data_IF_632859689179
#
_entry.id   IF_632859689179
#
_cell.length_a   1.000
_cell.length_b   1.000
_cell.length_c   1.000
_cell.angle_alpha   90.00
_cell.angle_beta   90.00
_cell.angle_gamma   90.00
#
_symmetry.space_group_name_H-M   'P 1'
#
loop_
_entity.id
_entity.type
_entity.pdbx_description
1 polymer ?
#
# COMPACT_ATOMS: atom_id res chain seq x y z
N UNK A 1 -21.00 -2.71 0.59
CA UNK A 1 -19.61 -3.08 1.12
C UNK A 1 -19.25 -3.41 2.32
N UNK A 2 -18.57 -3.99 3.31
CA UNK A 2 -18.56 -3.81 4.58
C UNK A 2 -18.11 -2.65 5.31
N UNK A 3 -17.58 -1.94 4.56
CA UNK A 3 -17.24 -0.65 5.08
C UNK A 3 -17.80 0.55 4.25
N UNK A 4 -17.73 1.59 4.73
CA UNK A 4 -18.21 3.19 3.55
C UNK A 4 -17.16 3.59 3.18
N UNK A 5 -16.03 3.29 3.62
CA UNK A 5 -14.60 4.33 3.39
C UNK A 5 -13.52 2.94 3.38
N UNK A 6 -12.62 3.31 2.42
CA UNK A 6 -11.21 2.58 2.70
C UNK A 6 -10.01 3.60 3.07
N UNK A 7 -11.05 4.75 3.86
CA UNK A 7 -9.69 5.46 4.85
C UNK A 7 -9.17 5.12 6.08
N UNK A 8 -8.46 5.40 6.46
CA UNK A 8 -8.01 4.90 7.95
C UNK A 8 -8.82 4.35 9.16
N UNK A 9 -9.24 3.33 9.28
CA UNK A 9 -9.91 2.69 10.35
C UNK A 9 -9.28 3.40 11.69
N UNK A 10 -10.41 3.60 12.68
CA UNK A 10 -10.21 3.83 14.14
C UNK A 10 -9.62 2.48 14.83
N UNK A 11 -8.46 2.90 15.52
CA UNK A 11 -7.36 1.96 16.52
C UNK A 11 -8.42 0.39 16.98
N UNK A 12 -9.77 0.96 17.42
CA UNK A 12 -11.14 0.27 18.45
C UNK A 12 -12.01 -0.56 17.52
N UNK A 13 -11.70 -0.09 16.10
CA UNK A 13 -12.24 -1.07 14.80
C UNK A 13 -12.18 -2.46 15.16
N UNK A 14 -13.33 -3.23 14.96
CA UNK A 14 -13.38 -4.72 15.05
C UNK A 14 -12.60 -5.33 13.70
N UNK A 15 -12.92 -4.48 12.95
CA UNK A 15 -12.51 -4.97 11.61
C UNK A 15 -10.92 -4.60 11.07
N UNK A 16 -10.32 -4.12 12.06
CA UNK A 16 -8.97 -3.58 11.74
C UNK A 16 -7.75 -4.95 12.48
N UNK A 17 -8.56 -5.57 13.20
CA UNK A 17 -8.02 -7.22 13.04
C UNK A 17 -7.89 -7.84 11.84
N UNK A 18 -8.87 -7.93 11.73
CA UNK A 18 -9.25 -9.26 10.55
C UNK A 18 -8.64 -8.17 9.26
N UNK A 19 -8.63 -7.33 8.72
CA UNK A 19 -7.57 -6.52 7.63
C UNK A 19 -5.93 -6.47 7.96
N UNK A 20 -5.85 -6.58 9.33
CA UNK A 20 -4.38 -6.76 9.95
C UNK A 20 -4.07 -8.22 9.33
N UNK A 21 -4.65 -9.37 9.50
CA UNK A 21 -4.43 -10.62 9.01
C UNK A 21 -4.35 -10.42 7.59
N UNK A 22 -5.07 -10.09 6.98
CA UNK A 22 -5.30 -9.82 5.75
C UNK A 22 -4.25 -9.08 4.99
N UNK A 23 -3.47 -7.97 5.40
CA UNK A 23 -1.91 -7.55 5.08
C UNK A 23 -1.16 -8.41 5.33
N UNK A 24 -1.06 -8.99 6.13
CA UNK A 24 0.10 -10.02 6.64
C UNK A 24 0.04 -11.09 5.61
N UNK A 25 -0.85 -11.50 5.23
CA UNK A 25 -0.83 -12.59 4.34
C UNK A 25 -0.47 -11.94 2.93
N UNK A 26 -1.54 -11.04 2.69
CA UNK A 26 -1.14 -10.75 1.27
C UNK A 26 0.06 -9.91 1.25
N UNK A 27 0.99 -8.90 2.13
CA UNK A 27 2.67 -9.17 2.18
C UNK A 27 3.82 -9.69 2.01
N UNK A 28 2.91 -11.33 2.56
CA UNK A 28 3.87 -12.54 2.20
C UNK A 28 3.49 -13.17 0.89
N UNK A 29 2.76 -12.97 0.44
CA UNK A 29 2.11 -13.30 -1.19
C UNK A 29 2.59 -12.08 -2.38
N UNK A 30 2.59 -11.24 -1.74
CA UNK A 30 3.11 -9.85 -2.95
C UNK A 30 4.64 -10.14 -2.93
N UNK A 31 5.36 -10.01 -1.71
CA UNK A 31 7.18 -10.67 -1.90
C UNK A 31 7.44 -11.69 -2.75
N UNK A 32 6.76 -12.79 -2.22
CA UNK A 32 6.81 -14.16 -3.27
C UNK A 32 6.68 -14.01 -4.70
N UNK A 33 6.02 -13.24 -4.99
CA UNK A 33 5.44 -12.99 -6.06
C UNK A 33 6.63 -11.69 -6.97
N UNK A 34 7.00 -11.02 -6.45
CA UNK A 34 8.14 -10.32 -6.57
C UNK A 34 9.58 -11.24 -6.61
N UNK A 35 9.87 -12.03 -5.81
CA UNK A 35 10.62 -13.26 -5.60
C UNK A 35 10.82 -13.72 -7.13
N UNK A 36 9.31 -14.47 -7.07
CA UNK A 36 9.29 -15.60 -8.52
C UNK A 36 9.82 -14.48 -10.06
N UNK A 37 9.09 -13.25 -9.85
CA UNK A 37 9.34 -12.59 -11.51
C UNK A 37 10.95 -12.14 -11.65
N UNK A 38 11.85 -11.69 -10.40
CA UNK A 38 13.34 -11.89 -10.35
C UNK A 38 13.93 -13.02 -11.30
N UNK A 39 13.59 -14.40 -10.46
CA UNK A 39 13.78 -15.00 -10.92
C UNK A 39 13.66 -15.66 -12.27
N UNK A 40 12.49 -15.52 -12.93
CA UNK A 40 11.99 -15.33 -14.04
C UNK A 40 12.48 -14.72 -15.11
N UNK A 41 12.89 -13.40 -15.17
CA UNK A 41 12.99 -12.00 -15.35
C UNK A 41 12.28 -11.38 -16.27
N UNK A 42 10.69 -11.17 -15.24
CA UNK A 42 9.60 -10.90 -15.58
C UNK A 42 9.04 -9.70 -14.29
N UNK A 43 9.02 -8.56 -14.99
CA UNK A 43 8.56 -7.13 -14.46
C UNK A 43 6.96 -7.79 -13.84
N UNK A 44 6.95 -7.67 -12.44
CA UNK A 44 5.56 -7.02 -11.91
C UNK A 44 5.42 -5.95 -10.74
N UNK A 45 5.32 -5.05 -11.86
CA UNK A 45 5.01 -3.88 -11.63
C UNK A 45 3.88 -4.13 -10.29
N UNK A 46 2.78 -4.36 -10.32
CA UNK A 46 1.31 -4.50 -9.79
C UNK A 46 1.95 -5.40 -8.16
N UNK A 47 2.69 -5.93 -8.41
CA UNK A 47 3.12 -6.44 -7.08
C UNK A 47 4.07 -6.06 -6.29
N UNK A 48 4.95 -4.92 -7.08
CA UNK A 48 5.96 -3.87 -6.25
C UNK A 48 4.45 -2.58 -5.60
N UNK A 49 3.72 -2.10 -6.99
CA UNK A 49 2.62 -1.47 -5.94
C UNK A 49 2.13 -1.76 -5.39
N UNK A 50 1.36 -3.41 -4.74
CA UNK A 50 0.66 -3.52 -3.85
C UNK A 50 1.59 -3.27 -2.47
N UNK A 51 2.46 -3.95 -2.48
CA UNK A 51 3.24 -4.10 -1.65
C UNK A 51 3.02 -2.86 -0.92
N UNK A 52 3.36 -1.78 -1.64
CA UNK A 52 3.72 -0.67 -1.21
C UNK A 52 2.06 0.18 -0.65
N UNK A 53 0.96 -0.61 -1.09
CA UNK A 53 -0.25 0.30 -1.47
C UNK A 53 -1.19 -0.52 -0.39
N UNK A 54 -0.88 -1.99 0.19
CA UNK A 54 -1.56 -2.65 0.88
C UNK A 54 -2.19 -2.55 1.83
N UNK A 55 -1.35 -1.76 2.58
CA UNK A 55 -2.00 -1.41 4.11
C UNK A 55 -2.70 -0.37 4.12
N UNK A 56 -2.26 0.31 3.28
CA UNK A 56 -3.17 1.90 3.26
C UNK A 56 -4.50 1.87 2.34
N UNK A 57 -4.18 0.68 1.46
CA UNK A 57 -5.65 0.78 0.65
C UNK A 57 -6.57 -0.42 1.97
N UNK A 58 -5.99 -1.06 2.79
CA UNK A 58 -6.97 -2.03 3.80
C UNK A 58 -7.14 -1.18 4.92
N UNK A 59 -6.69 0.45 4.92
CA UNK A 59 -7.34 1.71 6.01
C UNK A 59 -6.32 1.07 7.41
N UNK A 60 -5.57 0.17 7.06
CA UNK A 60 -4.47 0.35 8.56
C UNK A 60 -3.72 1.29 8.83
N UNK A 61 -3.17 2.13 8.15
CA UNK A 61 -2.45 3.69 8.14
C UNK A 61 -3.18 4.55 7.27
N UNK A 62 -2.53 5.84 7.15
CA UNK A 62 -3.20 6.57 6.28
C UNK A 62 -2.36 6.55 5.40
N UNK A 63 -3.11 7.04 4.20
CA UNK A 63 -2.41 6.95 2.57
C UNK A 63 -1.20 7.20 2.64
N UNK A 64 -0.59 7.13 1.55
CA UNK A 64 1.34 7.21 1.34
C UNK A 64 0.51 8.78 0.69
N UNK A 65 1.04 9.69 1.49
CA UNK A 65 1.37 11.09 0.08
C UNK A 65 2.16 11.06 -0.07
N UNK A 66 2.04 10.58 -1.76
CA UNK A 66 3.34 11.09 -2.48
C UNK A 66 3.93 12.28 -2.90
N UNK A 67 4.44 12.72 -1.57
CA UNK A 67 5.11 14.06 -1.48
C UNK A 67 6.63 13.88 -2.81
N UNK A 68 5.57 14.30 -3.97
CA UNK A 68 6.35 14.58 -5.00
C UNK A 68 6.43 16.11 -4.77
N UNK A 69 7.63 17.12 -4.64
CA UNK A 69 7.76 18.51 -3.84
C UNK A 69 7.73 18.73 -5.07
N UNK A 70 6.89 20.27 -4.94
CA UNK A 70 6.75 21.00 -5.98
C UNK A 70 8.46 21.87 -6.15
N UNK A 71 9.43 21.18 -6.99
CA UNK A 71 10.28 22.06 -7.87
C UNK A 71 10.19 23.16 -7.72
N UNK A 72 9.90 24.40 -7.03
CA UNK A 72 9.38 25.59 -7.32
C UNK A 72 10.80 26.42 -7.48
N UNK A 73 12.03 25.74 -8.41
CA UNK A 73 13.02 26.27 -8.87
C UNK A 73 12.61 27.73 -9.58
N UNK A 74 13.47 29.49 -9.28
CA UNK A 74 13.60 30.24 -9.74
C UNK A 74 12.26 31.36 -10.15
N UNK A 75 11.73 31.89 -9.67
CA UNK A 75 11.08 32.92 -10.71
C UNK A 75 10.67 33.96 -9.54
N UNK A 76 11.13 34.72 -9.07
CA UNK A 76 10.80 36.43 -8.88
C UNK A 76 12.00 36.64 -8.40
N UNK A 77 13.06 37.70 -9.44
CA UNK A 77 13.07 38.99 -9.94
C UNK A 77 13.76 39.82 -8.68
#
# INVERSE_FOLDING_TARGET
MIRDSAGEMAPVDGLRSIFGHTATLGTKDLALAIQMGEELNCEVPFAELGLESLRSALGLEAPHSSSQSPDQSKSQS
#
